data_IF_368498113401
#
_entry.id   IF_368498113401
#
_cell.length_a   1.000
_cell.length_b   1.000
_cell.length_c   1.000
_cell.angle_alpha   90.00
_cell.angle_beta   90.00
_cell.angle_gamma   90.00
#
_symmetry.space_group_name_H-M   'P 1'
#
loop_
_entity.id
_entity.type
_entity.pdbx_description
1 polymer ?
#
# COMPACT_ATOMS: atom_id res chain seq x y z
N UNK A 1 18.60 6.83 -48.28
CA UNK A 1 18.99 6.10 -47.43
C UNK A 1 19.33 6.98 -46.02
N UNK A 2 18.78 8.38 -46.26
CA UNK A 2 19.19 9.49 -44.99
C UNK A 2 17.74 9.05 -44.11
N UNK A 3 16.31 8.87 -45.32
CA UNK A 3 15.46 8.65 -44.31
C UNK A 3 15.02 7.38 -43.26
N UNK A 4 15.89 6.48 -43.14
CA UNK A 4 15.70 5.08 -42.42
C UNK A 4 15.88 5.44 -41.41
N UNK A 5 17.45 5.81 -41.11
CA UNK A 5 17.81 6.31 -40.09
C UNK A 5 17.40 6.90 -38.91
N UNK A 6 16.59 8.20 -39.66
CA UNK A 6 15.29 9.29 -38.82
C UNK A 6 14.72 8.68 -38.55
N UNK A 7 13.91 7.57 -39.52
CA UNK A 7 12.65 6.56 -38.48
C UNK A 7 13.19 5.38 -37.58
N UNK A 8 14.62 5.36 -37.63
CA UNK A 8 14.77 4.27 -36.60
C UNK A 8 15.27 5.19 -35.15
N UNK A 9 15.66 6.34 -35.08
CA UNK A 9 16.35 7.23 -33.90
C UNK A 9 14.61 7.69 -33.49
N UNK A 10 13.80 8.14 -34.46
CA UNK A 10 12.41 8.80 -33.44
C UNK A 10 11.73 7.28 -32.77
N UNK A 11 12.14 6.03 -33.68
CA UNK A 11 11.09 5.10 -32.54
C UNK A 11 11.73 4.56 -31.44
N UNK A 12 12.91 4.99 -31.39
CA UNK A 12 13.82 4.32 -30.11
C UNK A 12 13.36 5.80 -29.07
N UNK A 13 13.30 6.71 -29.47
CA UNK A 13 12.88 8.12 -28.09
C UNK A 13 11.65 8.06 -28.19
N UNK A 14 10.49 7.40 -29.42
CA UNK A 14 9.65 7.36 -28.73
C UNK A 14 9.27 5.93 -27.89
N UNK A 15 9.80 5.13 -27.82
CA UNK A 15 10.41 3.96 -26.57
C UNK A 15 10.48 4.55 -25.37
N UNK A 16 11.54 5.27 -25.61
CA UNK A 16 12.00 6.00 -24.01
C UNK A 16 11.23 6.38 -23.61
N UNK A 17 9.73 7.12 -24.18
CA UNK A 17 9.35 8.34 -23.50
C UNK A 17 7.98 7.47 -22.95
N UNK A 18 8.40 6.20 -23.49
CA UNK A 18 6.58 5.47 -23.05
C UNK A 18 6.65 4.70 -21.75
N UNK A 19 8.46 4.60 -21.97
CA UNK A 19 8.78 3.72 -20.43
C UNK A 19 8.81 4.45 -19.53
N UNK A 20 9.48 5.85 -19.74
CA UNK A 20 9.11 7.04 -18.78
C UNK A 20 8.02 7.02 -18.17
N UNK A 21 7.17 7.37 -19.19
CA UNK A 21 5.32 7.79 -18.59
C UNK A 21 5.06 6.44 -17.90
N UNK A 22 5.54 5.13 -18.17
CA UNK A 22 5.07 3.79 -17.33
C UNK A 22 5.84 3.99 -16.05
N UNK A 23 6.34 4.66 -15.97
CA UNK A 23 7.47 4.55 -14.56
C UNK A 23 6.57 5.45 -13.57
N UNK A 24 5.88 6.48 -14.41
CA UNK A 24 5.73 7.97 -13.27
C UNK A 24 4.31 7.36 -13.20
N UNK A 25 3.92 6.35 -13.80
CA UNK A 25 2.22 6.25 -13.21
C UNK A 25 2.51 5.52 -12.27
N UNK A 26 3.90 4.58 -11.91
CA UNK A 26 3.55 3.42 -10.87
C UNK A 26 4.09 4.01 -9.53
N UNK A 27 3.89 5.22 -9.11
CA UNK A 27 4.70 6.14 -8.33
C UNK A 27 3.69 6.27 -7.00
N UNK A 28 2.46 6.38 -7.60
CA UNK A 28 1.55 6.59 -6.46
C UNK A 28 0.47 5.71 -5.95
N UNK A 29 0.32 4.87 -4.79
CA UNK A 29 -0.62 4.41 -4.59
C UNK A 29 -0.30 3.19 -3.33
N UNK A 30 -1.45 2.46 -2.83
CA UNK A 30 -1.62 1.38 -1.72
C UNK A 30 -1.48 0.19 -3.27
N UNK A 31 -2.28 0.35 -3.83
CA UNK A 31 -2.87 -0.67 -5.19
C UNK A 31 -1.43 -1.38 -5.59
N UNK A 32 -0.64 -0.78 -5.48
CA UNK A 32 0.64 -1.50 -6.33
C UNK A 32 1.61 -2.79 -5.48
N UNK A 33 0.88 -2.12 -3.90
CA UNK A 33 1.29 -3.18 -3.19
C UNK A 33 0.24 -4.52 -3.01
N UNK A 34 -0.48 -4.21 -2.88
CA UNK A 34 -2.30 -4.96 -3.74
C UNK A 34 -1.80 -5.86 -5.17
N UNK A 35 -1.19 -5.12 -6.41
CA UNK A 35 -1.13 -6.01 -7.14
C UNK A 35 0.12 -7.11 -7.34
N UNK A 36 1.08 -6.47 -6.57
CA UNK A 36 2.76 -7.02 -6.16
C UNK A 36 2.00 -8.60 -5.59
N UNK A 37 0.76 -8.49 -4.27
CA UNK A 37 0.76 -9.25 -3.38
C UNK A 37 -0.18 -9.98 -3.94
N UNK A 38 -0.84 -9.63 -4.76
CA UNK A 38 -2.20 -10.39 -5.62
C UNK A 38 -0.95 -11.38 -6.12
N UNK A 39 -0.20 -11.30 -7.11
CA UNK A 39 0.44 -11.94 -8.22
C UNK A 39 1.62 -12.95 -7.12
N UNK A 40 2.05 -12.56 -5.92
CA UNK A 40 2.88 -13.13 -5.37
C UNK A 40 2.12 -14.21 -4.27
N UNK A 41 0.87 -14.37 -3.98
CA UNK A 41 0.02 -14.95 -3.23
C UNK A 41 -1.26 -15.87 -3.80
N UNK A 42 -1.62 -15.21 -4.57
CA UNK A 42 -2.81 -15.98 -5.27
C UNK A 42 -1.76 -17.50 -6.46
N UNK A 43 -2.95 -18.53 -6.06
CA UNK A 43 -2.60 -19.93 -6.28
C UNK A 43 -2.08 -20.23 -5.12
N UNK A 44 -1.32 -19.93 -3.95
CA UNK A 44 -0.39 -20.34 -2.77
C UNK A 44 -1.64 -20.27 -1.73
N UNK A 45 -1.39 -21.32 -0.82
CA UNK A 45 -2.24 -21.58 0.77
C UNK A 45 -1.75 -20.33 1.40
N UNK A 46 -3.20 -20.76 2.12
CA UNK A 46 -3.15 -19.36 2.82
C UNK A 46 -1.72 -19.24 4.21
N UNK A 47 -1.60 -20.35 4.46
CA UNK A 47 -0.42 -20.57 5.35
C UNK A 47 0.91 -20.16 4.84
N UNK A 48 1.17 -19.79 3.66
CA UNK A 48 2.15 -18.43 3.10
C UNK A 48 1.79 -17.46 4.20
N UNK A 49 0.67 -16.77 3.98
CA UNK A 49 0.39 -15.22 4.74
C UNK A 49 0.69 -15.59 6.03
N UNK A 50 0.29 -16.27 6.84
CA UNK A 50 0.31 -16.83 8.21
C UNK A 50 2.10 -16.89 8.54
N UNK A 51 2.80 -17.29 7.73
CA UNK A 51 4.32 -17.14 8.13
C UNK A 51 4.62 -16.17 7.69
N UNK A 52 4.16 -15.15 6.89
CA UNK A 52 5.05 -14.04 6.08
C UNK A 52 4.29 -12.92 7.14
N UNK A 53 3.51 -13.17 8.14
CA UNK A 53 2.50 -11.93 9.03
C UNK A 53 3.43 -12.62 10.31
N UNK A 54 3.46 -14.01 10.64
CA UNK A 54 3.82 -14.44 11.77
C UNK A 54 3.17 -14.52 13.30
N UNK A 55 1.69 -14.41 12.62
CA UNK A 55 1.09 -14.37 13.78
C UNK A 55 -0.74 -14.57 12.99
N UNK A 56 -1.78 -14.73 13.80
CA UNK A 56 -2.71 -15.32 13.30
C UNK A 56 -3.79 -14.09 12.81
N UNK A 57 -4.72 -13.89 12.10
CA UNK A 57 -5.41 -13.10 11.26
C UNK A 57 -6.48 -12.14 12.17
N UNK A 58 -6.63 -11.31 12.16
CA UNK A 58 -7.60 -10.29 13.60
C UNK A 58 -9.25 -10.86 13.61
N UNK A 59 -9.48 -11.02 12.12
CA UNK A 59 -10.34 -11.84 11.56
C UNK A 59 -10.51 -12.85 10.72
N UNK A 60 -12.11 -14.06 10.65
CA UNK A 60 -11.73 -14.86 9.64
C UNK A 60 -13.58 -14.65 9.49
N UNK A 61 -13.97 -14.85 8.02
CA UNK A 61 -15.13 -14.39 7.32
C UNK A 61 -15.64 -15.88 6.76
N UNK A 62 -16.83 -16.53 7.32
CA UNK A 62 -17.11 -17.77 5.99
C UNK A 62 -17.74 -16.84 4.89
N UNK A 63 -17.72 -17.19 3.53
CA UNK A 63 -18.11 -16.61 2.58
C UNK A 63 -18.71 -17.39 1.74
N UNK A 64 -19.49 -17.29 0.27
CA UNK A 64 -19.87 -18.34 -0.52
C UNK A 64 -18.76 -18.73 -0.99
N UNK A 65 -18.36 -20.42 -1.17
CA UNK A 65 -17.71 -20.81 -1.87
C UNK A 65 -15.67 -20.57 -1.24
N UNK A 66 -15.92 -20.04 -0.04
CA UNK A 66 -14.64 -19.81 0.78
C UNK A 66 -14.63 -19.44 2.14
N UNK A 67 -13.30 -18.93 2.07
CA UNK A 67 -13.20 -18.03 3.48
C UNK A 67 -12.69 -16.56 3.15
N UNK A 68 -12.45 -15.19 3.79
CA UNK A 68 -11.86 -14.03 3.89
C UNK A 68 -11.05 -14.02 5.53
N UNK A 69 -9.99 -13.73 4.93
CA UNK A 69 -8.48 -13.98 6.36
C UNK A 69 -8.05 -12.38 6.47
N UNK A 70 -8.04 -11.89 7.15
CA UNK A 70 -8.16 -10.26 7.24
C UNK A 70 -7.04 -10.23 8.44
N UNK A 71 -5.62 -9.29 8.19
CA UNK A 71 -4.83 -9.17 9.16
C UNK A 71 -5.06 -7.69 9.72
N UNK A 72 -5.33 -6.30 10.63
CA UNK A 72 -5.69 -5.41 10.48
C UNK A 72 -4.11 -4.76 11.48
N UNK A 73 -3.22 -4.14 10.83
CA UNK A 73 -2.40 -2.86 11.65
C UNK A 73 -2.52 -2.20 11.56
N UNK A 74 -2.41 -1.50 12.94
CA UNK A 74 -2.97 -0.24 13.61
C UNK A 74 -1.33 0.28 13.56
N UNK A 75 -1.45 1.66 12.45
CA UNK A 75 0.08 2.58 12.12
C UNK A 75 -0.17 4.19 12.84
N UNK A 76 -1.60 4.22 13.56
CA UNK A 76 -1.39 5.59 14.26
C UNK A 76 -0.25 5.69 15.49
N UNK A 77 -0.21 7.02 15.35
CA UNK A 77 0.59 7.86 16.18
C UNK A 77 0.14 9.09 16.57
N UNK A 78 1.15 9.61 17.78
CA UNK A 78 0.48 10.76 18.19
C UNK A 78 2.02 11.29 17.90
N UNK A 79 1.77 12.75 17.58
CA UNK A 79 2.95 13.84 17.57
C UNK A 79 2.17 14.94 17.64
N UNK A 80 3.53 15.75 18.49
CA UNK A 80 3.18 16.48 18.95
C UNK A 80 3.43 18.29 18.01
N UNK A 81 2.26 19.11 17.28
CA UNK A 81 2.55 19.88 16.51
C UNK A 81 2.25 21.55 17.25
N UNK A 82 3.60 21.93 16.86
CA UNK A 82 3.76 23.33 17.82
C UNK A 82 2.70 24.41 17.31
N UNK A 83 1.70 24.89 17.74
CA UNK A 83 0.83 26.07 18.08
C UNK A 83 0.92 27.22 17.95
N UNK A 84 2.14 27.52 18.24
CA UNK A 84 2.85 28.83 18.76
C UNK A 84 3.12 29.20 19.57
N UNK A 85 3.64 30.25 20.22
CA UNK A 85 4.41 30.87 21.17
C UNK A 85 3.58 32.31 22.09
N UNK A 86 3.74 32.16 23.17
CA UNK A 86 3.19 33.44 23.84
C UNK A 86 4.03 33.65 24.87
N UNK A 87 4.43 34.92 24.46
CA UNK A 87 5.17 35.40 25.98
C UNK A 87 4.73 36.54 26.66
N UNK A 88 5.27 36.26 28.32
CA UNK A 88 4.49 37.12 29.04
C UNK A 88 5.40 37.15 30.61
N UNK A 89 6.09 38.65 30.28
CA UNK A 89 6.50 38.91 31.65
C UNK A 89 8.17 38.40 31.50
N UNK A 90 8.69 37.99 30.50
CA UNK A 90 10.08 37.59 29.97
C UNK A 90 9.72 36.24 30.15
N UNK A 91 8.57 35.43 30.07
CA UNK A 91 8.53 33.74 29.96
C UNK A 91 8.08 33.69 28.94
N UNK A 92 9.01 32.85 28.19
CA UNK A 92 8.15 32.41 26.30
C UNK A 92 8.04 30.85 26.87
N UNK A 93 6.74 30.97 26.34
CA UNK A 93 5.79 29.57 26.78
C UNK A 93 5.49 29.25 25.31
N UNK A 94 5.64 27.87 24.74
CA UNK A 94 5.39 26.93 23.60
C UNK A 94 4.14 26.51 24.19
N UNK A 95 3.57 25.91 22.94
CA UNK A 95 2.02 25.67 22.77
C UNK A 95 1.77 24.52 22.16
N UNK A 96 1.52 23.30 22.32
CA UNK A 96 1.74 22.26 21.60
C UNK A 96 0.40 21.58 21.01
N UNK A 97 -0.16 21.41 20.45
CA UNK A 97 -1.50 20.37 20.13
C UNK A 97 -0.96 19.08 19.31
N UNK A 98 -1.43 17.63 20.30
CA UNK A 98 -1.03 16.48 19.89
C UNK A 98 -2.29 15.99 18.98
N UNK A 99 -1.72 15.36 17.88
CA UNK A 99 -2.41 14.96 16.76
C UNK A 99 -2.48 13.62 16.40
N UNK A 100 -3.19 13.10 16.38
CA UNK A 100 -3.22 11.45 15.89
C UNK A 100 -2.97 11.56 14.26
N UNK A 101 -1.66 11.34 13.94
CA UNK A 101 -1.63 10.60 12.73
C UNK A 101 -1.07 8.97 12.16
N UNK A 102 -1.08 8.76 10.98
CA UNK A 102 -1.33 7.43 10.07
C UNK A 102 -2.55 7.10 10.27
N UNK A 103 -2.76 5.52 10.37
CA UNK A 103 -4.03 5.24 9.95
C UNK A 103 -4.02 3.28 10.48
N UNK A 104 -4.86 3.09 10.11
CA UNK A 104 -5.33 1.34 9.75
C UNK A 104 -4.72 1.14 8.39
N UNK A 105 -4.21 -0.26 8.75
CA UNK A 105 -4.40 -1.07 7.38
C UNK A 105 -5.50 -2.09 7.22
N UNK A 106 -5.95 -2.94 6.36
CA UNK A 106 -6.34 -4.24 6.58
C UNK A 106 -6.23 -4.79 5.42
N UNK A 107 -5.61 -6.13 5.26
CA UNK A 107 -5.22 -6.59 4.45
C UNK A 107 -5.81 -7.86 3.84
N UNK A 108 -6.67 -8.08 3.42
CA UNK A 108 -7.57 -9.50 3.42
C UNK A 108 -7.32 -10.32 1.71
N UNK A 109 -7.63 -11.65 2.65
CA UNK A 109 -6.91 -12.61 1.56
C UNK A 109 -8.01 -13.63 1.22
N UNK A 110 -8.94 -13.73 0.27
CA UNK A 110 -9.80 -14.69 -0.13
C UNK A 110 -9.63 -15.92 -0.59
N UNK A 111 -9.55 -16.91 -0.01
CA UNK A 111 -9.29 -18.26 -0.46
C UNK A 111 -10.65 -19.11 -0.51
N UNK A 112 -9.59 -20.22 -1.66
CA UNK A 112 -11.42 -21.29 -1.85
C UNK A 112 -11.74 -22.23 -0.59
N UNK A 113 -12.58 -23.00 -0.94
CA UNK A 113 -12.44 -24.51 0.23
C UNK A 113 -11.35 -24.74 0.63
N UNK A 114 -10.30 -25.13 -0.34
CA UNK A 114 -8.99 -25.58 0.09
C UNK A 114 -7.70 -25.28 0.87
N UNK A 115 -8.64 -23.61 1.33
CA UNK A 115 -7.61 -22.72 1.75
C UNK A 115 -6.92 -22.15 0.62
N UNK A 116 -6.69 -22.30 -0.85
CA UNK A 116 -5.63 -21.50 -1.55
C UNK A 116 -6.20 -20.11 -1.98
N UNK A 117 -5.08 -19.47 -1.67
CA UNK A 117 -5.74 -17.62 -1.98
C UNK A 117 -6.56 -17.74 -3.22
N UNK A 118 -7.16 -16.87 -3.88
CA UNK A 118 -7.93 -16.76 -4.85
C UNK A 118 -7.93 -15.17 -5.68
N UNK A 119 -7.74 -14.20 -4.32
CA UNK A 119 -7.50 -12.71 -4.25
C UNK A 119 -7.15 -12.34 -2.73
N UNK A 120 -6.54 -11.04 -3.58
CA UNK A 120 -6.16 -10.02 -2.11
C UNK A 120 -6.28 -8.73 -2.06
N UNK A 121 -7.04 -8.30 -1.26
CA UNK A 121 -7.81 -6.92 -1.14
C UNK A 121 -6.82 -6.06 -0.01
N UNK A 122 -6.51 -4.65 -0.32
CA UNK A 122 -6.01 -4.12 0.93
C UNK A 122 -6.83 -2.61 1.27
N UNK A 123 -7.10 -2.46 2.32
CA UNK A 123 -7.77 -1.35 2.44
C UNK A 123 -6.64 -0.93 3.61
N UNK A 124 -7.13 1.10 3.28
CA UNK A 124 -6.05 1.89 4.28
C UNK A 124 -7.30 2.92 4.90
N UNK A 125 -7.73 3.20 6.00
CA UNK A 125 -7.82 4.10 6.24
C UNK A 125 -7.50 4.98 7.34
N UNK A 126 -7.85 6.11 7.16
CA UNK A 126 -7.12 7.54 8.08
C UNK A 126 -7.69 7.68 9.51
#
# INVERSE_FOLDING_TARGET
MKGVVMKSCLHKLFGIWAVCLLLTACADGPWLLESIDRQSYVGKPIETVYRAKGREPDYIEDVSGGRVYSWVEDKRYVTSVPMGTTRNNNVLTYHYQERVEGGVSRNSYLTDKDNVMRDVAYRFVR
#
